data_IF_720449333899
#
_entry.id   IF_720449333899
#
_cell.length_a   1.000
_cell.length_b   1.000
_cell.length_c   1.000
_cell.angle_alpha   90.00
_cell.angle_beta   90.00
_cell.angle_gamma   90.00
#
_symmetry.space_group_name_H-M   'P 1'
#
loop_
_entity.id
_entity.type
_entity.pdbx_description
1 polymer ?
#
# COMPACT_ATOMS: atom_id res chain seq x y z
N UNK A 1 -40.72 -55.04 62.24
CA UNK A 1 -40.73 -53.11 61.91
C UNK A 1 -39.52 -52.79 61.36
N UNK A 2 -39.83 -52.98 59.68
CA UNK A 2 -38.67 -52.12 58.80
C UNK A 2 -38.91 -50.78 58.65
N UNK A 3 -38.17 -50.11 58.62
CA UNK A 3 -38.25 -48.39 58.10
C UNK A 3 -37.38 -48.33 57.03
N UNK A 4 -38.11 -48.17 55.65
CA UNK A 4 -37.76 -48.02 54.30
C UNK A 4 -37.08 -46.67 54.16
N UNK A 5 -35.78 -45.95 53.77
CA UNK A 5 -35.40 -45.23 53.44
C UNK A 5 -35.36 -44.83 51.84
N UNK A 6 -35.89 -44.01 51.82
CA UNK A 6 -36.41 -43.54 50.10
C UNK A 6 -34.95 -42.52 50.06
N UNK A 7 -34.12 -42.80 49.20
CA UNK A 7 -33.14 -41.72 48.43
C UNK A 7 -33.33 -41.32 47.36
N UNK A 8 -33.81 -39.99 47.39
CA UNK A 8 -34.10 -38.51 46.57
C UNK A 8 -32.39 -38.46 45.76
N UNK A 9 -32.61 -39.06 44.41
CA UNK A 9 -31.66 -38.69 43.49
C UNK A 9 -31.70 -37.46 42.85
N UNK A 10 -31.09 -36.21 43.46
CA UNK A 10 -30.90 -34.49 42.66
C UNK A 10 -30.32 -34.83 41.23
N UNK A 11 -31.20 -35.19 40.42
CA UNK A 11 -30.31 -34.89 39.03
C UNK A 11 -29.85 -33.56 38.79
N UNK A 12 -29.02 -33.03 39.03
CA UNK A 12 -28.69 -31.56 38.17
C UNK A 12 -28.11 -31.52 36.86
N UNK A 13 -29.04 -31.48 36.07
CA UNK A 13 -28.39 -31.13 34.69
C UNK A 13 -27.96 -29.79 34.20
N UNK A 14 -27.06 -29.98 34.32
CA UNK A 14 -26.18 -29.38 33.84
C UNK A 14 -26.22 -28.50 32.39
N UNK A 15 -27.14 -27.29 31.97
CA UNK A 15 -27.54 -26.80 30.61
C UNK A 15 -26.00 -25.91 30.62
N UNK A 16 -25.15 -26.54 30.04
CA UNK A 16 -24.31 -26.15 28.95
C UNK A 16 -24.83 -24.90 28.07
N UNK A 17 -24.92 -23.71 28.71
CA UNK A 17 -25.43 -22.74 27.60
C UNK A 17 -24.02 -22.52 26.34
N UNK A 18 -24.36 -23.05 25.25
CA UNK A 18 -22.67 -22.65 24.26
C UNK A 18 -23.39 -21.21 24.17
N UNK A 19 -22.94 -20.08 24.12
CA UNK A 19 -23.19 -19.17 23.55
C UNK A 19 -22.76 -19.38 21.95
N UNK A 20 -22.98 -19.00 21.09
CA UNK A 20 -22.60 -19.27 19.54
C UNK A 20 -21.69 -17.96 19.94
N UNK A 21 -20.76 -18.10 19.91
CA UNK A 21 -19.37 -17.09 19.58
C UNK A 21 -19.99 -16.44 18.16
N UNK A 22 -20.76 -15.19 18.63
CA UNK A 22 -20.92 -14.32 17.23
C UNK A 22 -19.60 -14.00 16.97
N UNK A 23 -19.45 -14.52 15.87
CA UNK A 23 -18.10 -14.33 14.75
C UNK A 23 -18.16 -12.82 14.78
N UNK A 24 -18.73 -11.77 15.05
CA UNK A 24 -18.47 -10.35 14.31
C UNK A 24 -17.77 -10.76 12.72
N UNK A 25 -18.30 -11.24 12.13
CA UNK A 25 -17.90 -10.64 10.67
C UNK A 25 -16.81 -9.32 9.98
N UNK A 26 -15.40 -9.61 10.50
CA UNK A 26 -14.83 -8.59 10.63
C UNK A 26 -15.50 -7.79 9.45
N UNK A 27 -15.59 -6.49 9.78
CA UNK A 27 -15.91 -5.02 8.02
C UNK A 27 -14.59 -4.95 7.48
N UNK A 28 -15.08 -5.21 6.34
CA UNK A 28 -13.80 -5.49 5.12
C UNK A 28 -14.17 -3.97 4.40
N UNK A 29 -12.82 -3.22 3.93
CA UNK A 29 -13.10 -2.36 3.22
C UNK A 29 -13.49 -2.95 1.83
N UNK A 30 -13.68 -1.65 0.87
CA UNK A 30 -14.38 -2.12 -0.49
C UNK A 30 -13.28 -3.15 -1.24
N UNK A 31 -12.24 -3.22 -1.44
CA UNK A 31 -11.48 -3.66 -2.19
C UNK A 31 -11.12 -5.08 -1.87
N UNK A 32 -11.15 -5.19 -0.34
CA UNK A 32 -11.12 -6.32 0.69
C UNK A 32 -12.35 -6.88 0.02
N UNK A 33 -13.40 -6.82 0.09
CA UNK A 33 -14.61 -7.32 0.07
C UNK A 33 -15.28 -7.75 -1.59
N UNK A 34 -14.32 -7.31 -2.26
CA UNK A 34 -14.46 -7.60 -4.30
C UNK A 34 -13.91 -9.07 -3.83
N UNK A 35 -12.21 -9.06 -3.94
CA UNK A 35 -12.11 -10.31 -3.77
C UNK A 35 -11.67 -11.33 -2.86
N UNK A 36 -11.51 -10.75 -1.82
CA UNK A 36 -10.47 -11.82 -0.40
C UNK A 36 -12.17 -13.11 -0.23
N UNK A 37 -13.35 -12.50 -0.08
CA UNK A 37 -14.77 -13.65 0.13
C UNK A 37 -14.74 -14.80 -1.39
N UNK A 38 -14.32 -14.48 -2.17
CA UNK A 38 -14.23 -15.47 -3.33
C UNK A 38 -13.32 -16.45 -2.68
N UNK A 39 -13.92 -17.78 -2.80
CA UNK A 39 -13.06 -19.07 -2.31
C UNK A 39 -11.92 -19.46 -3.40
N UNK A 40 -12.40 -19.33 -4.61
CA UNK A 40 -11.85 -19.43 -5.45
C UNK A 40 -10.57 -18.13 -6.26
N UNK A 41 -10.60 -17.28 -5.39
CA UNK A 41 -9.34 -16.16 -5.88
C UNK A 41 -7.95 -16.95 -6.28
N UNK A 42 -7.75 -18.12 -6.39
CA UNK A 42 -6.72 -18.71 -6.86
C UNK A 42 -6.88 -18.92 -8.07
N UNK A 43 -7.83 -19.45 -8.99
CA UNK A 43 -8.18 -20.00 -9.71
C UNK A 43 -8.58 -18.35 -10.60
N UNK A 44 -9.07 -17.85 -9.89
CA UNK A 44 -9.79 -16.29 -10.69
C UNK A 44 -8.91 -14.97 -10.35
N UNK A 45 -7.34 -14.84 -10.28
CA UNK A 45 -6.40 -14.31 -9.92
C UNK A 45 -6.63 -12.88 -10.59
N UNK A 46 -6.67 -12.72 -11.55
CA UNK A 46 -7.03 -11.61 -12.62
C UNK A 46 -8.77 -10.55 -12.24
N UNK A 47 -9.49 -11.24 -10.98
CA UNK A 47 -10.11 -10.68 -10.54
C UNK A 47 -9.88 -9.43 -9.57
N UNK A 48 -8.81 -9.88 -8.85
CA UNK A 48 -7.47 -8.55 -8.26
C UNK A 48 -7.92 -7.03 -9.29
N UNK A 49 -7.39 -7.06 -10.11
CA UNK A 49 -7.36 -5.69 -11.17
C UNK A 49 -8.33 -5.21 -10.85
N UNK A 50 -9.95 -5.96 -11.25
CA UNK A 50 -10.97 -5.39 -10.88
C UNK A 50 -11.70 -4.90 -9.57
N UNK A 51 -10.33 -4.39 -8.75
CA UNK A 51 -11.17 -4.30 -7.44
C UNK A 51 -10.40 -3.09 -6.96
N UNK A 52 -9.66 -2.77 -7.32
CA UNK A 52 -8.35 -1.23 -7.43
C UNK A 52 -9.71 0.15 -7.21
N UNK A 53 -9.60 1.16 -6.40
CA UNK A 53 -10.40 2.16 -6.32
C UNK A 53 -9.58 3.30 -6.49
N UNK A 54 -9.77 4.53 -6.14
CA UNK A 54 -9.31 5.86 -6.36
C UNK A 54 -8.83 6.16 -7.97
N UNK A 55 -7.40 6.94 -7.36
CA UNK A 55 -7.05 7.89 -9.49
C UNK A 55 -6.41 6.53 -10.11
N UNK A 56 -6.02 5.48 -9.37
CA UNK A 56 -5.90 4.05 -10.57
C UNK A 56 -7.08 3.50 -11.10
N UNK A 57 -8.27 3.41 -10.29
CA UNK A 57 -9.41 3.16 -10.81
C UNK A 57 -9.31 1.62 -11.40
N UNK A 58 -9.53 0.83 -11.74
CA UNK A 58 -10.28 -0.57 -12.30
C UNK A 58 -8.65 -0.76 -13.44
N UNK A 59 -8.02 -1.62 -12.81
CA UNK A 59 -7.13 -2.14 -13.43
C UNK A 59 -6.89 -3.26 -14.78
N UNK A 60 -8.05 -2.92 -15.44
CA UNK A 60 -8.95 -3.63 -16.44
C UNK A 60 -7.55 -4.42 -17.57
N UNK A 61 -6.82 -3.20 -17.62
CA UNK A 61 -5.53 -3.21 -18.47
C UNK A 61 -4.93 -4.52 -17.85
N UNK A 62 -4.79 -5.32 -17.64
CA UNK A 62 -3.66 -6.05 -16.72
C UNK A 62 -4.65 -7.44 -16.87
N UNK A 63 -5.88 -7.68 -17.36
CA UNK A 63 -6.60 -8.67 -17.73
C UNK A 63 -7.03 -8.74 -18.95
N UNK A 64 -6.95 -10.12 -19.48
CA UNK A 64 -7.27 -10.60 -20.08
C UNK A 64 -7.03 -12.38 -20.79
N UNK A 65 -7.16 -12.81 -22.20
CA UNK A 65 -7.09 -13.89 -22.46
C UNK A 65 -5.44 -13.73 -22.98
N UNK A 66 -5.44 -12.82 -23.39
CA UNK A 66 -3.67 -12.49 -23.64
C UNK A 66 -2.78 -12.13 -22.39
N UNK A 67 -3.44 -12.34 -21.26
CA UNK A 67 -2.47 -12.41 -20.24
C UNK A 67 -1.34 -13.30 -19.87
N UNK A 68 -0.09 -13.29 -20.40
CA UNK A 68 1.08 -14.27 -19.97
C UNK A 68 1.08 -14.46 -18.58
N UNK A 69 1.16 -15.79 -18.09
CA UNK A 69 0.74 -15.90 -16.85
C UNK A 69 2.39 -17.11 -16.50
N UNK A 70 3.28 -15.84 -15.55
CA UNK A 70 4.52 -16.49 -15.11
C UNK A 70 4.43 -16.88 -13.95
N UNK A 71 4.93 -17.49 -13.53
CA UNK A 71 5.26 -18.27 -12.28
C UNK A 71 7.24 -17.98 -11.52
N UNK A 72 7.37 -17.59 -10.74
CA UNK A 72 8.74 -17.10 -9.91
C UNK A 72 8.72 -18.02 -9.56
N UNK A 73 9.81 -19.25 -9.62
CA UNK A 73 10.60 -20.32 -9.75
C UNK A 73 11.92 -20.70 -8.45
N UNK A 74 12.79 -19.71 -9.16
CA UNK A 74 14.03 -19.35 -8.78
C UNK A 74 14.05 -17.26 -8.06
N UNK A 75 14.42 -17.49 -6.80
CA UNK A 75 14.92 -16.55 -6.43
C UNK A 75 15.80 -15.46 -6.55
N UNK A 76 16.80 -16.21 -7.03
CA UNK A 76 18.50 -15.30 -8.01
C UNK A 76 18.48 -14.26 -8.81
N UNK A 77 18.73 -13.17 -8.76
CA UNK A 77 18.71 -11.75 -9.53
C UNK A 77 20.27 -11.91 -10.18
N UNK A 78 19.95 -11.92 -11.54
CA UNK A 78 21.16 -11.28 -12.07
C UNK A 78 20.40 -10.27 -12.99
N UNK A 79 21.30 -8.64 -13.25
CA UNK A 79 20.76 -7.77 -13.53
C UNK A 79 21.12 -7.84 -15.38
N UNK A 80 22.40 -8.23 -15.74
CA UNK A 80 22.09 -7.87 -16.69
C UNK A 80 21.79 -9.14 -17.69
N UNK A 81 21.12 -10.42 -16.86
CA UNK A 81 21.51 -11.72 -18.14
C UNK A 81 20.21 -12.46 -16.90
N UNK A 82 19.03 -11.81 -17.04
CA UNK A 82 17.93 -12.23 -16.22
C UNK A 82 17.62 -13.97 -16.49
N UNK A 83 17.63 -14.85 -15.69
CA UNK A 83 17.50 -16.03 -16.24
C UNK A 83 15.77 -16.17 -16.33
N UNK A 84 15.62 -17.28 -17.10
CA UNK A 84 14.03 -17.67 -16.84
C UNK A 84 13.71 -18.32 -15.57
N UNK A 85 12.68 -18.19 -15.25
CA UNK A 85 12.51 -18.63 -13.66
C UNK A 85 12.41 -16.89 -12.26
N UNK A 86 13.43 -16.16 -12.59
CA UNK A 86 13.74 -15.46 -11.79
C UNK A 86 12.75 -14.21 -11.82
N UNK A 87 12.48 -13.70 -10.86
CA UNK A 87 11.54 -12.34 -11.36
C UNK A 87 11.91 -11.18 -12.12
N UNK A 88 13.22 -11.03 -12.13
CA UNK A 88 13.30 -10.04 -13.08
C UNK A 88 13.67 -10.24 -14.74
N UNK A 89 13.19 -11.88 -15.13
CA UNK A 89 12.63 -12.02 -16.31
C UNK A 89 12.18 -11.93 -16.53
N UNK A 90 10.42 -12.14 -15.44
CA UNK A 90 9.50 -12.09 -15.53
C UNK A 90 8.82 -10.75 -15.37
N UNK A 91 9.41 -9.58 -14.82
CA UNK A 91 9.38 -8.39 -14.95
C UNK A 91 10.14 -7.27 -16.12
N UNK A 92 10.87 -8.22 -16.64
CA UNK A 92 11.84 -7.13 -17.99
C UNK A 92 11.75 -8.06 -19.31
N UNK A 93 11.67 -9.08 -19.39
CA UNK A 93 12.21 -9.96 -20.80
C UNK A 93 10.76 -10.39 -21.34
N UNK A 94 9.71 -10.53 -20.66
CA UNK A 94 8.65 -10.66 -21.45
C UNK A 94 7.47 -9.33 -21.38
N UNK A 95 7.43 -9.45 -22.97
CA UNK A 95 6.49 -8.25 -23.67
C UNK A 95 5.25 -8.78 -23.70
N UNK A 96 4.52 -7.75 -23.48
CA UNK A 96 2.71 -7.64 -23.45
C UNK A 96 2.38 -7.10 -22.08
N UNK A 97 1.03 -8.14 -21.50
CA UNK A 97 0.59 -7.99 -20.05
C UNK A 97 0.87 -9.67 -19.44
N UNK A 98 1.65 -9.38 -18.42
CA UNK A 98 2.32 -10.12 -17.73
C UNK A 98 1.59 -10.11 -16.32
N UNK A 99 1.15 -11.49 -16.12
CA UNK A 99 0.38 -11.20 -14.32
C UNK A 99 2.01 -13.04 -13.52
N UNK A 100 2.58 -12.51 -12.80
CA UNK A 100 3.36 -13.21 -12.42
C UNK A 100 3.08 -13.23 -10.53
N UNK A 101 3.33 -13.91 -10.47
CA UNK A 101 3.32 -15.08 -8.89
C UNK A 101 4.29 -16.06 -8.73
N UNK A 102 4.35 -16.53 -7.39
CA UNK A 102 5.70 -16.79 -7.17
C UNK A 102 5.28 -17.89 -6.68
N UNK A 103 6.41 -19.50 -6.69
CA UNK A 103 5.88 -21.37 -6.76
C UNK A 103 5.46 -21.26 -5.41
N UNK A 104 6.87 -20.87 -4.09
CA UNK A 104 6.90 -20.66 -2.67
C UNK A 104 7.25 -19.62 -2.02
N UNK A 105 7.14 -19.77 -0.72
CA UNK A 105 7.47 -18.60 -0.25
C UNK A 105 9.20 -18.45 -0.62
N UNK A 106 9.54 -17.28 -0.65
CA UNK A 106 11.28 -16.90 -0.70
C UNK A 106 11.46 -15.67 -0.69
N UNK A 107 12.93 -15.85 -0.26
CA UNK A 107 13.48 -14.33 -0.60
C UNK A 107 14.13 -14.02 -1.50
N UNK A 108 14.13 -12.73 -2.56
CA UNK A 108 14.45 -12.18 -3.59
C UNK A 108 15.58 -11.41 -3.02
N UNK A 109 16.76 -11.36 -2.87
CA UNK A 109 17.88 -9.83 -2.77
C UNK A 109 18.17 -9.50 -4.05
N UNK A 110 17.67 -8.49 -4.66
CA UNK A 110 17.80 -7.82 -5.91
C UNK A 110 19.28 -6.87 -5.99
N UNK A 111 20.09 -7.81 -6.62
CA UNK A 111 21.46 -7.17 -7.04
C UNK A 111 21.65 -6.16 -7.29
N UNK A 112 20.41 -5.17 -8.27
CA UNK A 112 20.85 -3.95 -8.69
C UNK A 112 18.99 -3.22 -8.77
N UNK A 113 18.50 -2.58 -9.01
CA UNK A 113 17.04 -1.83 -9.23
C UNK A 113 16.45 -2.62 -10.42
N UNK A 114 15.13 -3.32 -10.02
CA UNK A 114 14.48 -4.06 -10.75
C UNK A 114 13.49 -2.96 -11.52
N UNK A 115 13.37 -2.57 -12.88
CA UNK A 115 12.49 -2.17 -13.44
C UNK A 115 11.29 -3.15 -13.58
N UNK A 116 10.08 -2.49 -13.79
CA UNK A 116 8.88 -3.14 -13.82
C UNK A 116 8.08 -2.73 -15.10
N UNK A 117 7.83 -3.64 -15.82
CA UNK A 117 7.07 -3.26 -17.61
C UNK A 117 5.51 -2.56 -17.08
N UNK A 118 5.23 -1.86 -18.46
CA UNK A 118 3.86 -1.54 -18.36
C UNK A 118 3.40 -2.74 -18.04
N UNK A 119 1.68 -2.68 -17.98
CA UNK A 119 0.72 -3.99 -18.12
C UNK A 119 1.43 -5.30 -17.31
N UNK A 120 2.00 -4.94 -16.25
CA UNK A 120 2.76 -6.28 -15.03
C UNK A 120 1.81 -6.37 -13.72
N UNK A 121 1.33 -6.97 -13.77
CA UNK A 121 0.96 -7.85 -11.90
C UNK A 121 1.80 -8.49 -11.11
N UNK A 122 2.46 -8.27 -10.23
CA UNK A 122 3.08 -9.08 -9.32
C UNK A 122 2.10 -9.38 -8.37
N UNK A 123 1.97 -10.33 -8.07
CA UNK A 123 0.74 -10.67 -7.64
C UNK A 123 1.82 -11.81 -6.40
N UNK A 124 1.66 -11.72 -4.99
CA UNK A 124 2.38 -12.57 -3.55
C UNK A 124 1.50 -13.31 -3.15
N UNK A 125 0.02 -13.22 -3.60
CA UNK A 125 -1.24 -14.20 -2.92
C UNK A 125 -0.50 -15.90 -2.82
N UNK A 126 -1.36 -16.06 -1.42
CA UNK A 126 -1.09 -17.57 -0.84
C UNK A 126 1.01 -17.91 -1.15
N UNK A 127 1.78 -17.37 -1.09
CA UNK A 127 2.75 -17.31 -0.86
C UNK A 127 3.67 -15.91 0.38
N UNK A 128 4.52 -16.18 1.12
CA UNK A 128 5.25 -15.35 2.38
C UNK A 128 6.50 -15.20 0.93
N UNK A 129 6.90 -13.70 0.41
CA UNK A 129 7.58 -13.33 -0.49
C UNK A 129 8.59 -12.32 0.17
N UNK A 130 9.41 -12.16 -0.08
CA UNK A 130 10.21 -11.38 0.48
C UNK A 130 11.23 -10.43 -0.92
N UNK A 131 11.31 -8.71 -0.46
CA UNK A 131 12.18 -8.54 -1.94
C UNK A 131 12.77 -7.48 -0.66
N UNK A 132 14.33 -7.72 -1.12
CA UNK A 132 15.31 -6.97 -0.49
C UNK A 132 16.59 -6.44 -1.30
N UNK A 133 17.51 -5.94 -0.83
CA UNK A 133 18.88 -5.81 -1.58
C UNK A 133 18.97 -4.09 -2.05
N UNK A 134 19.53 -3.79 -3.44
CA UNK A 134 20.28 -3.10 -3.62
C UNK A 134 18.64 -2.02 -4.57
N UNK A 135 18.29 -0.99 -4.33
CA UNK A 135 17.10 -0.14 -4.30
C UNK A 135 15.95 -1.01 -4.64
N UNK A 136 14.90 -1.61 -4.37
CA UNK A 136 14.37 -2.88 -4.66
C UNK A 136 13.12 -2.25 -6.07
N UNK A 137 11.96 -1.72 -6.13
CA UNK A 137 11.50 -1.70 -7.09
C UNK A 137 11.44 -0.27 -8.24
N UNK A 138 11.21 -0.22 -9.10
CA UNK A 138 11.50 1.27 -9.74
C UNK A 138 10.60 0.54 -10.95
N UNK A 139 9.38 1.55 -10.55
CA UNK A 139 8.48 1.87 -11.77
C UNK A 139 8.56 2.86 -12.63
N UNK A 140 9.80 2.72 -14.17
CA UNK A 140 9.89 4.20 -14.54
C UNK A 140 9.36 3.95 -16.13
N UNK A 141 8.71 4.92 -16.24
CA UNK A 141 8.03 5.30 -17.77
C UNK A 141 7.34 4.29 -18.16
N UNK A 142 6.20 3.69 -16.95
CA UNK A 142 5.38 2.23 -17.20
C UNK A 142 4.03 3.01 -16.84
N UNK A 143 3.07 2.27 -17.45
CA UNK A 143 1.89 2.41 -17.17
C UNK A 143 1.26 0.76 -16.61
N UNK A 144 -0.16 0.84 -15.81
CA UNK A 144 -0.74 -0.27 -15.52
C UNK A 144 0.04 -1.16 -15.44
N UNK A 145 0.30 -1.07 -13.70
CA UNK A 145 1.22 -1.56 -12.70
C UNK A 145 0.20 -1.51 -11.69
N UNK A 146 0.21 -3.27 -11.57
CA UNK A 146 -0.16 -3.26 -10.10
C UNK A 146 1.12 -4.68 -8.99
N UNK A 147 1.47 -3.76 -8.09
CA UNK A 147 2.48 -4.27 -7.08
C UNK A 147 1.20 -4.97 -5.46
N UNK A 148 1.13 -6.39 -5.41
CA UNK A 148 0.23 -6.59 -4.34
C UNK A 148 0.96 -8.12 -3.58
N UNK A 149 0.88 -7.80 -2.40
CA UNK A 149 0.66 -8.75 -1.68
C UNK A 149 2.55 -9.30 -1.32
N UNK A 150 3.49 -8.75 -1.35
CA UNK A 150 4.98 -8.72 -0.83
C UNK A 150 4.98 -7.90 0.25
N UNK A 151 6.14 -8.36 0.35
CA UNK A 151 7.32 -7.73 2.10
C UNK A 151 8.21 -7.59 1.52
N UNK A 152 8.49 -5.51 1.34
CA UNK A 152 9.72 -5.09 0.90
C UNK A 152 10.46 -4.07 1.79
N UNK A 153 11.71 -4.78 2.21
CA UNK A 153 12.51 -4.27 3.34
C UNK A 153 14.27 -4.22 3.34
N UNK A 154 14.52 -3.55 4.14
CA UNK A 154 15.72 -3.16 3.74
C UNK A 154 16.87 -2.94 1.96
N UNK A 155 15.94 -2.08 1.98
CA UNK A 155 16.31 -1.97 0.53
C UNK A 155 17.66 -0.75 0.75
N UNK A 156 18.70 -0.60 0.02
CA UNK A 156 19.74 0.03 0.22
C UNK A 156 20.68 0.67 -0.83
N UNK A 157 20.75 2.04 -0.97
CA UNK A 157 21.21 2.77 -1.63
C UNK A 157 21.99 2.02 -2.61
N UNK A 158 22.53 2.63 -3.70
CA UNK A 158 23.38 2.44 -4.31
C UNK A 158 23.81 3.05 -6.01
N UNK A 159 24.92 3.17 -6.40
CA UNK A 159 25.43 4.17 -7.18
C UNK A 159 24.98 3.70 -8.76
N UNK A 160 25.22 4.60 -9.85
CA UNK A 160 25.11 4.54 -11.13
C UNK A 160 25.46 2.93 -11.28
N UNK A 161 24.74 2.38 -12.48
CA UNK A 161 24.32 0.78 -12.62
C UNK A 161 23.47 0.83 -14.14
N UNK A 162 24.71 -0.35 -14.62
CA UNK A 162 23.14 -0.64 -16.58
C UNK A 162 22.27 -1.75 -15.75
N UNK A 163 21.12 -2.02 -16.09
CA UNK A 163 20.63 -3.39 -16.29
C UNK A 163 19.43 -3.61 -17.06
N UNK A 164 18.86 -4.72 -16.73
CA UNK A 164 17.82 -5.59 -17.98
C UNK A 164 16.63 -4.55 -17.73
N UNK A 165 16.07 -3.88 -18.67
CA UNK A 165 14.81 -2.99 -18.09
C UNK A 165 13.55 -3.95 -19.21
N UNK A 166 12.64 -3.06 -19.19
CA UNK A 166 11.82 -3.34 -20.25
C UNK A 166 11.78 -3.92 -21.52
N UNK A 167 11.30 -5.00 -21.93
CA UNK A 167 11.82 -5.65 -23.16
C UNK A 167 12.82 -5.95 -23.37
N UNK A 168 13.66 -6.28 -22.29
CA UNK A 168 15.25 -6.72 -22.44
C UNK A 168 16.23 -5.93 -23.03
N UNK A 169 16.00 -4.25 -23.11
CA UNK A 169 16.53 -3.16 -23.45
C UNK A 169 17.80 -3.18 -22.21
N UNK A 170 18.87 -2.69 -22.42
CA UNK A 170 19.66 -2.02 -21.51
C UNK A 170 19.72 -0.82 -21.03
N UNK A 171 18.96 -0.31 -19.64
CA UNK A 171 19.16 0.91 -18.82
C UNK A 171 19.92 1.57 -18.09
N UNK A 172 20.56 2.16 -18.65
CA UNK A 172 21.03 3.28 -17.81
C UNK A 172 20.89 3.90 -16.68
N UNK A 173 20.90 3.59 -15.00
CA UNK A 173 20.20 4.03 -14.13
C UNK A 173 21.30 5.24 -13.24
N UNK A 174 21.25 6.27 -12.98
CA UNK A 174 21.89 7.07 -12.04
C UNK A 174 21.72 6.62 -10.57
N UNK A 175 22.01 7.30 -9.68
CA UNK A 175 22.39 7.08 -7.86
C UNK A 175 21.37 6.79 -7.49
N UNK A 176 20.93 5.82 -6.73
CA UNK A 176 19.42 5.37 -6.61
C UNK A 176 19.72 5.11 -4.20
N UNK A 177 18.61 6.08 -4.22
CA UNK A 177 19.01 6.31 -2.70
C UNK A 177 18.41 5.10 -1.43
N UNK A 178 17.88 3.85 -1.99
CA UNK A 178 17.59 2.82 -1.56
C UNK A 178 16.18 2.86 -0.81
N UNK A 179 15.10 3.42 -1.63
CA UNK A 179 13.63 3.33 -1.79
C UNK A 179 12.96 1.82 -1.87
N UNK A 180 12.19 1.59 -1.42
CA UNK A 180 11.32 0.53 -1.35
C UNK A 180 10.38 -0.22 -2.42
N UNK A 181 9.60 1.34 -2.98
CA UNK A 181 8.95 1.35 -4.36
C UNK A 181 9.30 2.84 -4.57
N UNK A 182 9.56 2.78 -5.91
CA UNK A 182 9.61 4.22 -6.36
C UNK A 182 9.08 4.03 -7.72
N UNK A 183 8.16 4.91 -8.37
CA UNK A 183 7.38 5.70 -9.51
C UNK A 183 8.23 6.70 -9.71
N UNK A 184 9.01 6.41 -11.16
CA UNK A 184 9.22 7.90 -12.36
C UNK A 184 8.46 7.91 -13.25
N UNK A 185 7.77 8.95 -13.12
CA UNK A 185 6.95 9.69 -14.73
C UNK A 185 6.24 8.09 -15.41
N UNK A 186 5.56 7.58 -14.37
CA UNK A 186 4.18 6.08 -14.38
C UNK A 186 2.75 6.91 -13.85
N UNK A 187 2.22 6.56 -14.81
CA UNK A 187 0.48 6.26 -14.47
C UNK A 187 0.00 4.89 -14.58
N UNK A 188 -0.95 5.16 -13.38
CA UNK A 188 -2.01 4.11 -13.11
C UNK A 188 -1.72 2.85 -12.65
N UNK A 189 -0.90 3.19 -11.72
CA UNK A 189 -0.09 1.92 -10.83
C UNK A 189 -0.95 1.86 -9.33
N UNK A 190 -1.14 0.78 -9.18
CA UNK A 190 -1.84 0.32 -7.94
C UNK A 190 -0.79 -0.17 -6.97
N UNK A 191 -0.75 -0.28 -5.85
CA UNK A 191 0.32 -0.44 -4.71
C UNK A 191 -0.53 -1.20 -4.00
N UNK A 192 -0.68 -2.50 -3.13
CA UNK A 192 -1.99 -2.86 -2.50
C UNK A 192 -1.55 -4.21 -2.16
N UNK A 193 -1.56 -4.13 -0.36
CA UNK A 193 -1.52 -5.09 0.17
C UNK A 193 0.05 -5.65 0.52
N UNK A 194 1.01 -4.63 0.04
CA UNK A 194 2.21 -4.76 0.65
C UNK A 194 3.19 -4.44 1.97
N UNK A 195 3.59 -4.97 3.13
CA UNK A 195 4.71 -4.97 3.87
C UNK A 195 5.83 -3.93 3.99
N UNK A 196 5.74 -2.99 3.82
CA UNK A 196 6.92 -1.80 3.62
C UNK A 196 7.69 -1.65 5.05
N UNK A 197 9.21 -2.35 5.03
CA UNK A 197 9.81 -1.48 6.66
C UNK A 197 11.61 -1.24 6.11
N UNK A 198 11.98 0.08 7.02
CA UNK A 198 13.68 -0.63 7.15
C UNK A 198 14.41 -0.24 6.01
N UNK A 199 14.11 0.16 5.23
CA UNK A 199 14.88 0.92 3.83
C UNK A 199 15.89 1.96 4.12
N UNK A 200 16.89 2.05 3.62
CA UNK A 200 17.60 3.23 4.00
C UNK A 200 17.31 4.62 3.48
N UNK A 201 16.45 5.13 2.57
CA UNK A 201 15.74 6.30 1.97
C UNK A 201 14.08 5.96 2.54
N UNK A 202 13.13 6.19 1.37
CA UNK A 202 11.69 5.90 1.72
C UNK A 202 11.57 4.28 1.56
N UNK A 203 9.92 4.52 2.21
CA UNK A 203 9.37 3.10 1.57
C UNK A 203 8.58 3.38 0.12
N UNK A 204 8.12 4.44 -0.38
CA UNK A 204 7.12 4.76 -1.64
C UNK A 204 7.44 6.06 -1.99
N UNK A 205 7.77 6.24 -3.10
CA UNK A 205 7.87 7.60 -3.60
C UNK A 205 7.52 7.73 -5.01
N UNK A 206 6.61 8.79 -5.04
CA UNK A 206 5.63 9.12 -6.16
C UNK A 206 6.16 10.38 -6.92
N UNK A 207 7.33 10.55 -8.03
CA UNK A 207 7.93 11.61 -8.54
C UNK A 207 7.71 11.70 -9.95
N UNK A 208 8.22 12.87 -10.67
CA UNK A 208 8.82 12.98 -11.86
C UNK A 208 7.38 12.73 -12.86
N UNK A 209 6.09 13.16 -12.23
CA UNK A 209 4.93 13.40 -13.33
C UNK A 209 4.16 11.98 -13.54
N UNK A 210 4.61 11.21 -12.07
CA UNK A 210 3.88 10.25 -12.07
C UNK A 210 2.40 10.65 -11.19
N UNK A 211 1.50 10.15 -11.93
CA UNK A 211 -0.42 10.32 -11.79
C UNK A 211 -0.73 9.07 -11.46
N UNK A 212 -2.22 8.99 -11.39
CA UNK A 212 -2.80 8.12 -11.32
C UNK A 212 -2.52 7.12 -10.32
N UNK A 213 -2.13 7.55 -9.68
CA UNK A 213 -1.89 6.41 -8.19
C UNK A 213 -2.73 6.01 -7.34
N UNK A 214 -2.99 4.50 -6.92
CA UNK A 214 -3.40 4.42 -5.68
C UNK A 214 -2.71 3.33 -5.01
N UNK A 215 -2.80 3.80 -3.53
CA UNK A 215 -2.09 3.38 -2.68
C UNK A 215 -2.64 2.75 -1.57
N UNK A 216 -3.07 1.29 -1.17
CA UNK A 216 -4.45 1.11 -0.41
C UNK A 216 -3.84 -0.26 0.31
N UNK A 217 -4.33 -0.40 1.70
CA UNK A 217 -3.79 -1.24 2.07
C UNK A 217 -2.58 -1.98 2.70
N UNK A 218 -1.64 -1.25 2.51
CA UNK A 218 -0.21 -1.19 2.89
C UNK A 218 -0.24 -1.43 3.88
N UNK A 219 1.12 -2.05 5.09
CA UNK A 219 1.20 -1.73 6.10
C UNK A 219 2.66 -1.18 6.01
N UNK A 220 3.18 0.47 6.74
CA UNK A 220 4.39 1.15 6.55
C UNK A 220 4.77 1.00 8.50
N UNK A 221 5.76 0.60 8.41
CA UNK A 221 6.40 0.04 10.10
C UNK A 221 7.86 0.33 9.95
N UNK A 222 8.28 0.66 10.51
CA UNK A 222 9.50 1.02 11.53
C UNK A 222 10.61 1.81 10.51
N UNK A 223 10.13 3.13 9.99
CA UNK A 223 11.14 3.95 9.31
C UNK A 223 11.02 5.10 9.37
N UNK A 224 12.34 5.87 9.21
CA UNK A 224 12.54 7.33 9.12
C UNK A 224 11.32 8.26 8.60
N UNK A 225 11.02 8.00 6.87
CA UNK A 225 10.72 8.61 6.01
C UNK A 225 9.50 7.84 4.95
N UNK A 226 8.71 7.91 5.13
CA UNK A 226 7.61 6.88 4.61
C UNK A 226 7.06 7.03 3.21
N UNK A 227 6.49 8.00 3.22
CA UNK A 227 6.36 8.10 1.81
C UNK A 227 6.21 9.60 1.14
N UNK A 228 6.59 9.75 0.19
CA UNK A 228 6.92 11.01 -0.71
C UNK A 228 6.25 10.84 -1.95
N UNK A 229 5.68 12.13 -2.12
CA UNK A 229 4.45 12.64 -2.91
C UNK A 229 5.08 14.36 -4.27
N UNK A 230 6.01 13.83 -4.98
CA UNK A 230 6.58 14.60 -5.50
C UNK A 230 8.07 14.69 -5.78
N UNK A 231 8.51 15.21 -7.02
CA UNK A 231 10.36 14.71 -7.00
C UNK A 231 11.14 15.81 -5.97
N UNK A 232 10.93 17.12 -6.73
CA UNK A 232 11.78 18.61 -5.46
C UNK A 232 10.61 19.45 -5.69
N UNK A 233 10.79 20.37 -5.49
CA UNK A 233 10.11 22.14 -5.35
C UNK A 233 9.88 22.77 -6.49
N UNK A 234 10.61 22.67 -7.27
CA UNK A 234 10.69 22.83 -8.62
C UNK A 234 10.59 22.29 -9.41
N UNK A 235 10.23 21.23 -9.04
CA UNK A 235 9.81 19.89 -10.23
C UNK A 235 8.07 20.17 -11.08
N UNK A 236 7.83 21.43 -11.16
CA UNK A 236 6.47 21.69 -11.89
C UNK A 236 5.47 21.06 -12.64
N UNK A 237 6.10 19.89 -13.06
CA UNK A 237 5.24 18.67 -13.82
C UNK A 237 4.61 18.30 -12.33
N UNK A 238 4.94 18.00 -11.78
CA UNK A 238 4.06 16.83 -10.09
C UNK A 238 2.78 17.87 -10.01
N UNK A 239 2.83 19.27 -10.73
CA UNK A 239 0.92 19.78 -10.28
C UNK A 239 -0.06 18.86 -10.62
N UNK A 240 0.19 18.09 -11.68
CA UNK A 240 -0.93 17.25 -12.11
C UNK A 240 -0.61 15.86 -11.57
N UNK A 241 -0.09 15.85 -10.33
CA UNK A 241 0.27 14.18 -9.47
C UNK A 241 -1.46 14.61 -9.36
N UNK A 242 -1.79 12.88 -9.22
CA UNK A 242 -3.12 12.47 -8.38
C UNK A 242 -3.12 11.09 -7.69
N UNK A 243 -2.93 11.27 -6.22
CA UNK A 243 -2.83 9.99 -5.90
C UNK A 243 -3.94 10.06 -4.44
N UNK A 244 -4.22 8.31 -4.73
CA UNK A 244 -5.39 7.99 -3.43
C UNK A 244 -4.70 7.19 -2.63
N UNK A 245 -4.41 7.86 -1.47
CA UNK A 245 -3.88 6.92 0.11
C UNK A 245 -5.03 6.27 0.54
N UNK A 246 -5.42 4.95 0.90
CA UNK A 246 -6.54 4.81 1.42
C UNK A 246 -5.83 3.21 2.12
N UNK A 247 -7.13 3.28 3.15
CA UNK A 247 -7.24 1.97 4.05
C UNK A 247 -5.66 1.42 4.29
N UNK A 248 -4.62 2.33 4.23
CA UNK A 248 -3.21 1.72 5.33
C UNK A 248 -3.07 1.90 6.07
N UNK A 249 -1.97 1.31 7.02
CA UNK A 249 -1.71 1.33 8.18
C UNK A 249 -0.45 1.75 8.35
N UNK A 250 -0.34 3.08 9.12
CA UNK A 250 1.13 3.56 9.37
C UNK A 250 1.46 3.39 10.39
N UNK A 251 2.58 3.07 11.06
CA UNK A 251 3.25 2.39 12.27
C UNK A 251 2.86 1.09 12.47
N UNK A 252 3.65 0.74 13.65
CA UNK A 252 4.20 1.57 14.51
C UNK A 252 5.73 1.90 13.73
N UNK A 253 6.54 2.71 14.90
CA UNK A 253 8.03 3.17 14.73
C UNK A 253 8.12 3.91 13.42
N UNK A 254 7.15 5.08 12.97
CA UNK A 254 7.40 5.76 11.70
C UNK A 254 7.38 7.12 12.12
N UNK A 255 8.51 7.76 11.74
CA UNK A 255 9.11 9.31 12.13
C UNK A 255 7.97 10.29 11.51
N UNK A 256 8.33 10.07 10.14
CA UNK A 256 7.29 11.36 9.24
C UNK A 256 6.90 10.93 7.83
N UNK A 257 6.64 11.81 6.94
CA UNK A 257 5.95 11.36 5.91
C UNK A 257 4.86 10.39 5.11
N UNK A 258 4.04 10.57 5.61
CA UNK A 258 3.08 9.45 6.05
C UNK A 258 1.20 10.31 5.43
N UNK A 259 1.48 11.23 3.89
CA UNK A 259 2.63 11.00 3.47
C UNK A 259 3.05 12.92 3.58
N UNK A 260 4.21 12.58 3.06
CA UNK A 260 4.77 14.42 2.80
C UNK A 260 4.62 14.47 1.32
N UNK A 261 3.52 15.70 0.61
CA UNK A 261 3.05 16.30 -0.89
C UNK A 261 3.83 17.66 -0.92
N UNK A 262 4.80 17.45 -2.01
CA UNK A 262 5.24 18.86 -1.98
C UNK A 262 4.06 19.39 -3.67
N UNK A 263 3.51 18.58 -4.38
CA UNK A 263 2.57 19.34 -5.64
C UNK A 263 1.29 18.86 -5.60
N UNK A 264 0.44 18.82 -6.22
CA UNK A 264 -0.70 18.18 -7.10
C UNK A 264 -1.76 17.96 -5.55
N UNK A 265 -2.27 16.63 -5.71
CA UNK A 265 -3.81 16.63 -4.91
C UNK A 265 -3.38 14.97 -4.59
N UNK A 266 -3.42 14.95 -3.57
CA UNK A 266 -3.61 13.51 -2.59
C UNK A 266 -4.88 13.48 -1.31
N UNK A 267 -6.07 13.05 -2.12
CA UNK A 267 -6.92 12.25 -1.21
C UNK A 267 -6.53 10.85 -0.28
N UNK A 268 -6.23 11.39 1.18
CA UNK A 268 -6.37 10.61 1.90
C UNK A 268 -7.00 9.99 2.63
N UNK A 269 -7.41 8.55 2.76
CA UNK A 269 -8.40 8.54 3.54
C UNK A 269 -9.05 7.15 3.86
N UNK A 270 -9.49 7.07 5.12
CA UNK A 270 -9.39 5.83 5.83
C UNK A 270 -8.23 5.12 6.70
N UNK A 271 -7.29 6.46 6.70
CA UNK A 271 -5.66 5.34 7.45
C UNK A 271 -5.61 5.13 8.39
N UNK A 272 -5.00 4.27 8.92
CA UNK A 272 -4.91 4.03 10.47
C UNK A 272 -3.47 4.75 10.66
N UNK A 273 -2.82 5.57 11.78
CA UNK A 273 -1.93 6.21 11.91
C UNK A 273 -1.55 6.00 13.44
N UNK A 274 -0.76 4.75 13.51
CA UNK A 274 0.02 4.64 14.85
C UNK A 274 1.31 5.39 15.61
N UNK A 275 1.19 6.52 15.78
CA UNK A 275 2.56 7.32 16.43
C UNK A 275 2.91 8.07 14.95
N UNK A 276 3.36 8.65 15.34
CA UNK A 276 4.60 9.49 14.69
C UNK A 276 5.61 10.25 15.86
N UNK A 277 7.35 10.53 14.70
CA UNK A 277 7.73 11.53 15.70
C UNK A 277 7.75 12.51 15.38
N UNK A 278 8.09 13.24 13.99
CA UNK A 278 8.24 14.50 13.64
C UNK A 278 6.23 14.56 13.38
N UNK A 279 5.90 14.33 12.20
CA UNK A 279 4.57 14.35 11.78
C UNK A 279 3.88 13.49 10.73
N UNK A 280 2.84 13.15 10.71
CA UNK A 280 2.12 12.11 9.67
C UNK A 280 2.19 12.71 8.62
N UNK A 281 1.45 14.30 8.49
CA UNK A 281 1.00 14.33 7.18
C UNK A 281 1.83 15.74 6.89
N UNK A 282 2.78 15.73 5.91
CA UNK A 282 3.27 16.95 5.29
C UNK A 282 3.83 17.52 3.90
N UNK A 283 4.18 18.50 3.28
CA UNK A 283 4.46 19.20 2.38
C UNK A 283 5.22 20.08 2.55
N UNK A 284 5.59 20.62 1.40
CA UNK A 284 6.39 21.96 0.95
C UNK A 284 5.45 22.99 -0.23
N UNK A 285 5.87 23.86 -0.86
CA UNK A 285 4.90 24.55 -2.54
C UNK A 285 3.35 24.69 -2.36
N UNK A 286 2.88 24.09 -2.86
CA UNK A 286 1.33 24.34 -3.31
C UNK A 286 0.41 23.33 -3.03
N UNK A 287 0.71 22.00 -2.60
CA UNK A 287 -0.14 20.68 -2.12
C UNK A 287 -1.89 20.83 -2.03
N UNK A 288 -2.46 19.86 -2.38
CA UNK A 288 -3.96 19.47 -2.09
C UNK A 288 -3.73 18.57 -1.35
N UNK A 289 -4.47 19.02 -0.43
CA UNK A 289 -4.52 17.42 0.72
C UNK A 289 -5.81 17.75 1.08
N UNK A 290 -6.85 16.76 0.84
CA UNK A 290 -7.75 16.06 1.84
C UNK A 290 -7.38 15.24 2.30
N UNK A 291 -7.56 15.13 3.78
CA UNK A 291 -7.64 14.04 5.00
C UNK A 291 -9.19 13.85 5.31
N UNK A 292 -9.57 12.59 4.86
CA UNK A 292 -11.02 12.39 4.85
C UNK A 292 -11.35 10.99 5.65
N UNK A 293 -11.79 10.96 6.84
CA UNK A 293 -12.23 9.92 7.44
C UNK A 293 -11.19 8.91 8.04
N UNK A 294 -9.76 9.43 8.54
CA UNK A 294 -8.88 8.77 9.20
C UNK A 294 -8.81 8.97 10.74
N UNK A 295 -8.13 7.65 11.26
CA UNK A 295 -7.66 7.24 12.84
C UNK A 295 -6.21 7.69 12.80
N UNK A 296 -6.46 8.88 13.78
CA UNK A 296 -4.70 9.35 14.24
C UNK A 296 -4.59 9.25 15.61
N UNK A 297 -3.64 8.33 15.72
CA UNK A 297 -3.21 7.73 17.14
C UNK A 297 -1.97 8.43 17.19
N UNK A 298 -1.84 9.99 18.28
CA UNK A 298 -1.11 10.62 18.38
C UNK A 298 0.30 9.56 19.00
N UNK A 299 1.67 9.74 19.53
CA UNK A 299 2.17 9.29 20.25
C UNK A 299 2.03 9.56 21.82
N UNK A 300 2.72 8.62 22.56
CA UNK A 300 2.41 8.74 23.97
C UNK A 300 2.85 10.06 24.69
N UNK A 301 4.42 10.37 23.89
CA UNK A 301 4.97 11.21 23.91
C UNK A 301 6.02 11.60 23.03
N UNK A 302 5.96 13.02 22.88
CA UNK A 302 6.56 13.86 21.66
C UNK A 302 5.62 14.64 21.31
N UNK A 303 5.50 15.18 19.82
CA UNK A 303 4.43 16.12 18.71
C UNK A 303 3.48 15.17 19.03
N UNK A 304 2.66 15.99 18.87
CA UNK A 304 0.88 15.16 19.12
C UNK A 304 0.05 15.60 17.79
N UNK A 305 1.08 17.46 16.86
CA UNK A 305 0.40 17.68 15.83
C UNK A 305 0.75 16.71 15.09
N UNK A 306 -0.59 16.22 14.03
CA UNK A 306 -0.40 15.70 12.86
C UNK A 306 0.34 16.42 11.57
N UNK A 307 0.29 17.66 11.57
CA UNK A 307 0.02 18.52 9.94
C UNK A 307 1.40 19.23 10.58
N UNK A 308 2.71 18.94 9.13
CA UNK A 308 3.66 19.97 9.00
C UNK A 308 3.85 20.44 7.87
N UNK A 309 4.54 21.27 7.49
CA UNK A 309 4.44 22.86 6.09
C UNK A 309 5.67 23.43 6.31
N UNK A 310 6.91 22.94 5.48
CA UNK A 310 8.41 23.46 4.85
C UNK A 310 8.31 24.83 4.70
N UNK A 311 8.94 25.67 5.45
CA UNK A 311 9.17 27.08 4.08
C UNK A 311 8.11 27.84 3.70
N UNK A 312 7.11 27.93 4.66
CA UNK A 312 5.84 29.06 4.26
C UNK A 312 5.66 30.14 5.39
N UNK A 313 5.89 31.59 4.62
CA UNK A 313 5.27 32.32 5.14
C UNK A 313 3.53 31.96 4.86
N UNK A 314 2.62 31.67 6.00
CA UNK A 314 1.63 31.07 5.64
C UNK A 314 0.29 31.99 5.28
N UNK A 315 0.57 33.22 5.39
CA UNK A 315 -0.29 34.49 4.96
C UNK A 315 0.09 34.31 3.17
N UNK A 316 1.04 33.58 2.69
CA UNK A 316 1.21 34.40 0.69
C UNK A 316 0.67 32.88 0.08
N UNK A 317 0.33 31.72 -0.04
CA UNK A 317 0.06 31.10 -0.34
C UNK A 317 -0.87 29.91 -0.60
N UNK A 318 -1.98 29.26 -1.62
CA UNK A 318 -3.11 29.01 -1.23
C UNK A 318 -2.62 27.18 -0.59
N UNK A 319 -1.99 26.40 0.16
CA UNK A 319 -1.94 25.75 0.69
C UNK A 319 -3.63 25.05 1.08
N UNK A 320 -4.01 23.66 0.16
CA UNK A 320 -5.09 23.33 0.53
C UNK A 320 -5.00 22.26 1.34
N UNK A 321 -5.03 21.93 2.94
CA UNK A 321 -4.83 20.91 3.25
C UNK A 321 -5.84 20.85 4.49
N UNK A 322 -6.72 20.26 4.81
CA UNK A 322 -8.03 20.21 5.27
C UNK A 322 -8.01 19.07 5.82
N UNK A 323 -9.17 18.85 6.54
CA UNK A 323 -9.69 17.29 7.56
C UNK A 323 -10.81 17.28 7.40
N UNK A 324 -11.41 16.10 7.11
CA UNK A 324 -13.10 15.85 7.46
C UNK A 324 -13.34 14.29 7.85
N UNK A 325 -13.93 14.91 8.61
CA UNK A 325 -14.88 13.50 9.82
C UNK A 325 -13.38 12.83 10.41
N UNK A 326 -12.04 13.41 10.36
CA UNK A 326 -11.06 12.37 11.15
C UNK A 326 -11.19 12.68 12.25
N UNK A 327 -10.46 11.05 12.97
CA UNK A 327 -10.71 11.00 14.26
C UNK A 327 -9.05 11.19 15.02
N UNK A 328 -9.56 12.18 16.04
CA UNK A 328 -7.79 12.43 16.74
C UNK A 328 -7.81 11.60 18.00
N UNK A 329 -6.85 10.86 18.12
CA UNK A 329 -6.57 10.27 19.64
C UNK A 329 -5.60 10.66 20.43
N UNK A 330 -5.80 10.36 21.75
CA UNK A 330 -4.67 10.32 22.88
C UNK A 330 -4.11 11.94 22.51
N UNK A 331 -4.64 13.31 22.11
CA UNK A 331 -4.44 14.43 22.16
C UNK A 331 -3.92 15.24 20.53
N UNK A 332 -3.93 14.11 19.60
CA UNK A 332 -3.80 14.30 18.49
C UNK A 332 -4.40 15.43 17.51
N UNK A 333 -3.82 16.65 17.15
CA UNK A 333 -4.68 17.67 16.67
C UNK A 333 -4.11 17.74 15.08
N UNK A 334 -4.98 18.40 14.10
CA UNK A 334 -4.55 18.95 12.87
C UNK A 334 -4.65 20.21 12.66
N UNK A 335 -3.49 21.39 12.14
CA UNK A 335 -3.57 22.52 11.63
C UNK A 335 -4.23 22.70 9.80
N UNK A 336 -4.97 22.97 10.39
CA UNK A 336 -6.13 23.33 8.57
C UNK A 336 -5.13 24.50 7.86
N UNK A 337 -5.48 24.48 7.03
CA UNK A 337 -4.73 25.80 5.98
C UNK A 337 -5.52 25.81 4.09
N UNK A 338 -5.64 26.80 3.67
CA UNK A 338 -5.98 27.52 2.21
C UNK A 338 -7.41 27.59 2.56
N UNK A 339 -7.74 27.38 1.61
CA UNK A 339 -9.60 27.60 1.02
C UNK A 339 -10.35 26.41 1.40
N UNK A 340 -9.51 25.20 1.61
CA UNK A 340 -10.67 23.99 2.02
C UNK A 340 -11.12 23.74 0.69
N UNK A 341 -12.00 22.71 0.46
CA UNK A 341 -12.94 22.44 -0.33
C UNK A 341 -12.67 21.37 -1.43
N UNK A 342 -11.42 21.16 -1.81
CA UNK A 342 -10.82 20.59 -3.02
C UNK A 342 -11.13 18.70 -3.16
N UNK A 343 -12.46 18.62 -3.93
CA UNK A 343 -12.86 17.41 -3.36
C UNK A 343 -11.91 16.33 -4.36
N UNK A 344 -11.82 15.00 -4.50
CA UNK A 344 -11.31 14.21 -5.65
C UNK A 344 -11.93 14.26 -6.99
N UNK A 345 -11.51 14.35 -7.66
CA UNK A 345 -12.60 14.44 -9.02
C UNK A 345 -12.63 12.74 -9.70
N UNK A 346 -12.98 11.87 -9.09
CA UNK A 346 -13.14 10.56 -9.32
C UNK A 346 -13.87 10.37 -10.44
N UNK A 347 -13.74 9.95 -11.52
CA UNK A 347 -14.54 9.19 -12.49
C UNK A 347 -15.65 7.71 -11.51
N UNK A 348 -16.35 7.24 -12.56
CA UNK A 348 -17.55 5.93 -12.03
C UNK A 348 -16.14 5.12 -11.63
N UNK A 349 -15.27 4.99 -12.13
CA UNK A 349 -14.44 3.37 -12.12
C UNK A 349 -13.55 3.79 -10.95
N UNK A 350 -13.27 5.10 -10.39
CA UNK A 350 -12.18 5.92 -9.55
C UNK A 350 -12.72 5.69 -8.20
N UNK A 351 -14.30 6.38 -7.94
CA UNK A 351 -15.16 6.51 -6.83
C UNK A 351 -15.47 4.90 -5.75
N UNK A 352 -15.02 5.24 -4.57
CA UNK A 352 -15.71 4.31 -3.90
C UNK A 352 -15.94 5.52 -2.33
N UNK A 353 -16.66 4.64 -1.27
CA UNK A 353 -17.69 4.54 -0.45
C UNK A 353 -16.48 5.24 0.64
N UNK A 354 -16.17 6.10 1.08
CA UNK A 354 -15.38 6.72 2.46
C UNK A 354 -15.91 6.51 3.87
N UNK A 355 -15.59 5.42 4.25
CA UNK A 355 -16.47 4.87 5.69
C UNK A 355 -16.13 5.98 6.27
N UNK A 356 -17.00 5.65 7.61
CA UNK A 356 -17.04 6.42 8.73
C UNK A 356 -15.57 6.03 9.99
N UNK A 357 -14.68 6.52 10.52
CA UNK A 357 -13.36 6.91 10.69
C UNK A 357 -13.30 6.50 11.88
N UNK A 358 -14.68 5.93 12.68
CA UNK A 358 -14.31 5.29 13.75
C UNK A 358 -14.45 3.22 13.51
N UNK A 359 -14.84 3.22 12.36
CA UNK A 359 -14.75 1.94 11.19
C UNK A 359 -13.01 1.53 11.06
N UNK A 360 -11.84 3.17 10.65
CA UNK A 360 -11.06 2.49 10.57
C UNK A 360 -10.20 1.88 11.05
N UNK A 361 -10.10 1.21 12.13
CA UNK A 361 -9.31 0.71 13.41
C UNK A 361 -9.34 -1.42 12.41
N UNK A 362 -10.92 -1.55 11.94
CA UNK A 362 -11.30 -2.80 11.70
C UNK A 362 -11.27 -3.30 10.60
N UNK A 363 -11.66 -2.37 9.26
CA UNK A 363 -11.00 -2.41 7.98
C UNK A 363 -9.80 -2.27 7.44
N UNK A 364 -8.72 -1.58 8.35
CA UNK A 364 -7.31 -1.49 8.70
C UNK A 364 -6.69 -2.62 9.07
N UNK A 365 -7.39 -3.53 9.64
CA UNK A 365 -6.68 -4.31 10.44
C UNK A 365 -6.06 -5.79 9.21
N UNK A 366 -6.67 -5.59 8.41
CA UNK A 366 -5.45 -6.67 7.36
C UNK A 366 -4.42 -5.76 6.63
N UNK A 367 -4.44 -4.69 6.28
CA UNK A 367 -3.51 -4.16 6.35
C UNK A 367 -1.65 -4.49 5.85
N UNK A 368 -1.23 -4.70 4.57
CA UNK A 368 0.12 -5.53 4.66
C UNK A 368 -0.50 -6.50 3.30
N UNK A 369 1.05 -7.64 3.63
CA UNK A 369 0.98 -8.78 2.94
C UNK A 369 0.02 -9.88 3.59
N UNK A 370 -0.97 -10.36 2.98
CA UNK A 370 -1.38 -11.65 3.89
C UNK A 370 -1.22 -12.37 3.94
N UNK A 371 -1.12 -13.47 4.96
CA UNK A 371 -0.95 -14.81 4.92
C UNK A 371 -2.31 -15.58 4.16
N UNK A 372 -2.52 -15.89 2.68
CA UNK A 372 -3.43 -16.25 2.44
C UNK A 372 -3.33 -17.77 2.53
N UNK A 373 -4.03 -18.81 3.07
CA UNK A 373 -4.12 -19.85 3.05
C UNK A 373 -4.72 -20.80 1.62
N UNK A 374 -3.72 -21.83 1.49
CA UNK A 374 -4.15 -22.60 0.07
C UNK A 374 -5.78 -23.11 -0.38
N UNK A 375 -6.42 -22.88 0.63
CA UNK A 375 -7.57 -23.85 1.10
C UNK A 375 -9.26 -22.62 1.79
N UNK A 376 -8.46 -21.41 1.46
CA UNK A 376 -9.48 -20.63 2.47
C UNK A 376 -9.65 -19.28 2.03
N UNK A 377 -11.11 -18.34 2.03
CA UNK A 377 -10.83 -17.38 1.66
C UNK A 377 -9.62 -16.39 2.20
N UNK A 378 -9.03 -15.62 1.60
CA UNK A 378 -7.62 -14.81 1.87
C UNK A 378 -8.15 -13.90 2.67
#
# INVERSE_FOLDING_TARGET
>A
MAVQWFALALCMAFFFFFAPDFCLAQKMNPIDSCWRQNPNWRRNRQQLATCSVGFAGKMTNNIGKDVIRYKVTDPRDDPLNPKPGSLRYGATMITGKVWITFQKNMNIELVKPLLISSFTTLDGRGVDVHITGNACLLVYKATDVIIHGLRIHHCMAVGPSSVRGPNGEMVALGKMDGDAIRLVTASKVWIDHNTLYACQDGLLDVTRGSTHITISNNWFKDQDKVMLLGHDDGYLRDKDMKVTVVFNHFGPNCNQRMPRVRHGYAHVANNLYQGWEQYAIGGSMNPSIKSESNYFIAPKSGNKEVTWRQGVNVKSRPWNFYSVRDVFENGASFTQSGVGGAKPNYNNQERFEVADAKSVKSITSSSGALKCFRTIMC
#
